data_IF_460943734456
#
_entry.id   IF_460943734456
#
_cell.length_a   1.000
_cell.length_b   1.000
_cell.length_c   1.000
_cell.angle_alpha   90.00
_cell.angle_beta   90.00
_cell.angle_gamma   90.00
#
_symmetry.space_group_name_H-M   'P 1'
#
loop_
_entity.id
_entity.type
_entity.pdbx_description
1 polymer ?
#
# COMPACT_ATOMS: atom_id res chain seq x y z
N UNK A 1 12.03 6.51 -0.65
CA UNK A 1 10.22 6.15 -1.10
C UNK A 1 10.05 4.62 -0.20
N UNK A 2 8.69 5.09 0.35
CA UNK A 2 7.55 3.68 0.84
C UNK A 2 6.28 3.42 -0.19
N UNK A 3 6.13 2.28 -0.30
CA UNK A 3 5.14 2.12 -0.61
C UNK A 3 3.84 1.46 0.32
N UNK A 4 2.54 2.17 0.30
CA UNK A 4 1.85 1.65 1.06
C UNK A 4 1.07 0.65 1.09
N UNK A 5 0.84 -0.61 1.54
CA UNK A 5 -0.09 -1.63 1.57
C UNK A 5 -1.46 -1.06 1.67
N UNK A 6 -2.98 -1.22 1.10
CA UNK A 6 -3.92 -1.04 0.95
C UNK A 6 -4.56 -0.51 2.17
N UNK A 7 -4.39 -1.62 3.36
CA UNK A 7 -5.03 -1.24 4.84
C UNK A 7 -4.29 -0.27 5.24
N UNK A 8 -2.67 0.38 5.26
CA UNK A 8 -1.78 0.73 5.65
C UNK A 8 -2.44 2.45 5.34
N UNK A 9 -2.49 2.75 3.85
CA UNK A 9 -2.80 4.11 3.44
C UNK A 9 -4.78 4.34 4.20
N UNK A 10 -5.94 3.59 4.56
CA UNK A 10 -7.04 3.48 5.21
C UNK A 10 -6.42 3.37 6.90
N UNK A 11 -5.46 3.07 6.85
CA UNK A 11 -5.35 3.57 8.58
C UNK A 11 -4.55 4.66 8.84
N UNK A 12 -3.50 5.20 7.92
CA UNK A 12 -3.18 6.91 7.75
C UNK A 12 -4.55 7.56 7.98
N UNK A 13 -5.39 7.17 6.64
CA UNK A 13 -7.00 8.30 6.60
C UNK A 13 -7.62 8.68 7.76
N UNK A 14 -7.65 7.50 7.98
CA UNK A 14 -9.01 6.91 9.59
C UNK A 14 -8.35 7.60 11.10
N UNK A 15 -6.54 8.17 10.71
CA UNK A 15 -5.69 8.17 12.34
C UNK A 15 -5.97 6.51 13.15
N UNK A 16 -6.07 5.82 12.80
CA UNK A 16 -6.45 4.21 13.50
C UNK A 16 -5.44 4.33 14.16
N UNK A 17 -5.48 3.47 15.09
CA UNK A 17 -4.83 3.21 16.42
C UNK A 17 -3.53 2.25 16.07
N UNK A 18 -4.17 1.33 15.32
CA UNK A 18 -2.87 0.26 15.00
C UNK A 18 -1.57 0.43 14.27
N UNK A 19 -2.18 1.94 13.72
CA UNK A 19 -1.13 2.36 13.03
C UNK A 19 0.11 2.90 14.09
N UNK A 20 1.13 2.10 13.84
CA UNK A 20 2.93 2.23 15.19
C UNK A 20 3.15 4.02 14.74
N UNK A 21 3.63 4.10 15.97
CA UNK A 21 4.58 5.33 16.25
C UNK A 21 5.11 5.71 15.45
N UNK A 22 6.45 4.83 15.05
CA UNK A 22 7.18 4.63 14.30
C UNK A 22 7.31 4.82 12.97
N UNK A 23 6.16 3.87 12.45
CA UNK A 23 5.33 4.34 10.89
C UNK A 23 4.70 5.42 10.89
N UNK A 24 4.24 6.01 11.69
CA UNK A 24 3.78 7.67 11.59
C UNK A 24 4.56 8.74 11.32
N UNK A 25 6.14 8.54 12.02
CA UNK A 25 7.28 9.36 12.11
C UNK A 25 7.80 8.82 10.37
N UNK A 26 7.97 7.60 10.27
CA UNK A 26 7.94 6.93 8.67
C UNK A 26 7.58 8.00 7.57
N UNK A 27 6.14 7.67 7.78
CA UNK A 27 4.92 8.24 6.48
C UNK A 27 5.45 9.57 6.74
N UNK A 28 5.33 10.47 7.76
CA UNK A 28 5.00 12.04 7.72
C UNK A 28 6.98 12.73 7.43
N UNK A 29 8.13 12.06 7.68
CA UNK A 29 9.23 12.04 6.97
C UNK A 29 8.73 12.06 5.29
N UNK A 30 8.62 10.70 4.76
CA UNK A 30 8.84 10.50 3.70
C UNK A 30 7.63 11.66 2.59
N UNK A 31 6.38 11.97 3.74
CA UNK A 31 5.56 12.64 2.66
C UNK A 31 6.37 13.89 2.24
N UNK A 32 6.85 14.27 3.48
CA UNK A 32 8.10 15.73 2.72
C UNK A 32 8.99 15.89 1.85
N UNK A 33 9.46 14.37 1.29
CA UNK A 33 9.75 14.15 0.27
C UNK A 33 9.11 13.67 -1.14
N UNK A 34 7.85 13.54 -0.93
CA UNK A 34 7.30 13.17 -1.79
C UNK A 34 7.49 11.87 -1.99
N UNK A 35 7.55 11.13 -1.24
CA UNK A 35 8.18 9.62 -1.47
C UNK A 35 7.17 8.51 -1.02
N UNK A 36 5.99 8.64 -0.28
CA UNK A 36 4.95 8.13 -0.51
C UNK A 36 3.78 7.34 -1.30
N UNK A 37 4.32 6.31 -1.43
CA UNK A 37 3.24 5.95 -2.76
C UNK A 37 2.50 4.82 -2.42
N UNK A 38 1.45 4.33 -3.37
CA UNK A 38 0.61 3.18 -3.01
C UNK A 38 0.65 2.78 -4.78
N UNK A 39 0.22 1.27 -4.93
CA UNK A 39 0.18 0.76 -6.18
C UNK A 39 -1.24 1.25 -6.24
N UNK A 40 -1.76 1.83 -7.89
CA UNK A 40 -2.68 1.57 -8.37
C UNK A 40 -4.20 0.71 -7.73
N UNK A 41 -3.61 -0.29 -7.68
CA UNK A 41 -4.74 -1.77 -7.04
C UNK A 41 -5.42 -1.28 -6.34
N UNK A 42 -4.83 -0.66 -4.68
CA UNK A 42 -4.92 -0.18 -3.55
C UNK A 42 -6.29 0.73 -4.23
N UNK A 43 -6.49 1.68 -4.84
CA UNK A 43 -7.79 2.10 -5.14
C UNK A 43 -8.95 0.89 -5.06
N UNK A 44 -8.64 0.10 -6.43
CA UNK A 44 -9.43 -0.98 -6.26
C UNK A 44 -10.38 -1.58 -5.34
N UNK A 45 -8.99 -2.39 -4.27
CA UNK A 45 -9.10 -2.81 -3.23
C UNK A 45 -9.88 -1.90 -2.01
N UNK A 46 -9.23 -0.69 -1.81
CA UNK A 46 -10.32 0.32 -1.31
C UNK A 46 -11.82 0.27 -2.17
N UNK A 47 -11.84 0.11 -2.93
CA UNK A 47 -13.17 0.54 -3.85
C UNK A 47 -14.60 -0.95 -3.24
N UNK A 48 -13.51 -2.09 -3.24
CA UNK A 48 -14.23 -3.26 -3.14
C UNK A 48 -14.68 -3.56 -1.14
N UNK A 49 -13.70 -3.11 -0.75
CA UNK A 49 -13.58 -2.91 0.79
C UNK A 49 -15.08 -2.27 1.14
N UNK A 50 -15.07 -0.67 0.72
CA UNK A 50 -16.20 0.13 0.69
C UNK A 50 -17.61 -0.20 0.08
N UNK A 51 -17.91 -1.04 -0.72
CA UNK A 51 -18.60 -1.84 -1.29
C UNK A 51 -19.26 -2.77 -0.35
N UNK A 52 -18.34 -3.66 0.06
CA UNK A 52 -18.74 -4.52 1.10
C UNK A 52 -19.37 -4.02 2.38
N UNK A 53 -18.83 -2.54 2.72
CA UNK A 53 -19.59 -2.07 3.97
C UNK A 53 -18.16 -2.35 4.87
N UNK A 54 -17.20 -2.80 4.78
CA UNK A 54 -15.34 -2.69 5.16
C UNK A 54 -15.11 -1.73 6.33
N UNK A 55 -15.30 -0.32 5.29
CA UNK A 55 -14.46 0.29 5.61
C UNK A 55 -15.33 1.41 5.11
N UNK A 56 -15.31 2.69 5.88
CA UNK A 56 -16.60 3.99 5.34
C UNK A 56 -15.52 4.77 5.12
N UNK A 57 -15.83 5.13 3.95
CA UNK A 57 -15.04 6.85 3.23
C UNK A 57 -15.83 7.80 3.26
N UNK A 58 -14.89 8.52 3.60
CA UNK A 58 -15.88 10.13 3.73
C UNK A 58 -16.46 11.35 2.12
N UNK A 59 -16.13 10.04 1.50
CA UNK A 59 -16.70 10.99 0.62
C UNK A 59 -16.58 9.10 -0.92
N UNK A 60 -16.88 9.74 -2.25
CA UNK A 60 -16.99 8.42 -2.95
C UNK A 60 -15.01 7.54 -3.11
N UNK A 61 -15.12 6.17 -3.61
CA UNK A 61 -13.51 6.01 -4.25
C UNK A 61 -12.86 6.92 -4.96
N UNK A 62 -13.79 7.48 -6.12
CA UNK A 62 -12.59 8.34 -6.82
C UNK A 62 -12.76 9.60 -6.40
N UNK A 63 -13.34 10.43 -5.62
CA UNK A 63 -13.37 11.28 -4.80
C UNK A 63 -12.31 11.44 -3.95
N UNK A 64 -12.23 10.26 -3.18
CA UNK A 64 -11.46 9.89 -2.18
C UNK A 64 -9.72 10.39 -2.79
N UNK A 65 -9.41 9.46 -3.71
CA UNK A 65 -8.68 8.99 -4.69
C UNK A 65 -7.84 10.19 -4.86
N UNK A 66 -8.92 11.34 -5.55
CA UNK A 66 -8.34 12.74 -5.76
C UNK A 66 -7.75 13.84 -4.73
N UNK A 67 -8.38 13.21 -3.46
CA UNK A 67 -8.01 14.56 -2.69
C UNK A 67 -6.61 13.83 -1.89
N UNK A 68 -6.67 12.18 -2.13
CA UNK A 68 -4.88 12.04 -1.66
C UNK A 68 -3.80 12.07 -2.61
N UNK A 69 -4.47 12.49 -4.28
CA UNK A 69 -3.18 12.33 -5.26
C UNK A 69 -3.02 13.94 -4.99
N UNK A 70 -4.18 14.91 -5.00
CA UNK A 70 -4.11 16.39 -4.82
C UNK A 70 -3.20 16.66 -3.31
N UNK A 71 -3.19 15.79 -2.24
CA UNK A 71 -2.47 16.27 -1.28
C UNK A 71 -0.83 15.80 -1.03
N UNK A 72 -0.61 14.79 -2.56
CA UNK A 72 0.62 14.87 -2.88
C UNK A 72 1.25 13.23 -3.04
N UNK A 73 0.11 12.08 -2.75
CA UNK A 73 0.32 10.94 -2.79
C UNK A 73 1.06 10.21 -3.99
N UNK A 74 1.62 9.18 -4.38
CA UNK A 74 2.19 8.78 -5.61
C UNK A 74 1.15 7.86 -5.91
N UNK A 75 0.97 8.08 -6.97
CA UNK A 75 -0.01 6.44 -7.48
C UNK A 75 1.28 5.94 -8.33
N UNK A 76 1.40 4.55 -8.14
CA UNK A 76 2.40 3.96 -8.87
C UNK A 76 1.22 2.82 -9.88
N UNK A 77 1.58 3.44 -11.13
CA UNK A 77 0.50 2.41 -12.42
C UNK A 77 0.82 1.06 -12.55
N UNK A 78 0.00 0.26 -12.51
CA UNK A 78 0.28 -1.75 -12.45
C UNK A 78 0.32 -1.66 -13.85
N UNK A 79 1.77 -1.81 -14.23
CA UNK A 79 2.02 -1.76 -15.73
C UNK A 79 2.47 -3.28 -16.15
N UNK A 80 2.42 -3.69 -17.34
CA UNK A 80 2.27 -5.07 -17.71
C UNK A 80 3.28 -6.20 -17.18
N UNK A 81 4.62 -5.33 -16.82
CA UNK A 81 5.69 -5.79 -16.53
C UNK A 81 5.87 -6.16 -15.07
N UNK A 82 5.06 -5.57 -14.61
CA UNK A 82 4.81 -5.80 -13.11
C UNK A 82 3.48 -6.98 -12.94
N UNK A 83 2.60 -6.95 -13.63
CA UNK A 83 1.68 -7.55 -13.52
C UNK A 83 2.35 -8.99 -13.78
N UNK A 84 2.93 -9.22 -14.69
CA UNK A 84 3.69 -10.55 -15.09
C UNK A 84 4.84 -11.45 -14.08
N UNK A 85 5.71 -9.96 -13.53
CA UNK A 85 6.43 -10.15 -12.45
C UNK A 85 6.14 -10.94 -11.01
N UNK A 86 4.33 -10.41 -11.01
CA UNK A 86 3.25 -10.80 -10.02
C UNK A 86 3.42 -12.17 -9.78
N UNK A 87 3.73 -13.08 -11.31
CA UNK A 87 2.99 -14.29 -10.98
C UNK A 87 4.65 -15.41 -10.48
N UNK A 88 5.61 -14.66 -11.04
CA UNK A 88 7.30 -15.21 -10.32
C UNK A 88 7.72 -15.18 -8.91
N UNK A 89 6.62 -14.21 -7.76
CA UNK A 89 6.77 -14.42 -6.62
C UNK A 89 6.54 -15.28 -5.94
N UNK A 90 7.38 -16.44 -5.54
CA UNK A 90 7.43 -17.63 -4.79
C UNK A 90 7.58 -17.90 -3.82
N UNK A 91 6.96 -18.55 -2.48
CA UNK A 91 6.61 -17.97 -1.28
C UNK A 91 5.12 -17.34 -1.05
N UNK A 92 4.68 -16.57 -1.91
CA UNK A 92 3.98 -15.40 -1.24
C UNK A 92 2.69 -16.04 -1.88
N UNK A 93 1.73 -16.33 -1.03
CA UNK A 93 0.71 -16.14 -0.95
C UNK A 93 -0.63 -16.13 -2.21
N UNK A 94 -1.08 -17.01 -2.47
CA UNK A 94 -2.29 -16.76 -3.66
C UNK A 94 -3.34 -15.70 -4.38
N UNK A 95 -3.19 -14.21 -3.20
CA UNK A 95 -4.14 -13.29 -2.98
C UNK A 95 -2.87 -12.26 -4.19
N UNK A 96 -4.19 -11.78 -5.42
CA UNK A 96 -3.69 -11.29 -6.62
C UNK A 96 -2.99 -9.78 -5.95
N UNK A 97 -4.14 -8.84 -5.55
CA UNK A 97 -3.69 -7.62 -5.24
C UNK A 97 -2.25 -7.90 -3.98
N UNK A 98 -1.79 -8.53 -3.27
CA UNK A 98 -0.51 -8.93 -2.62
C UNK A 98 0.41 -8.93 -3.56
N UNK A 99 0.11 -9.86 -4.47
CA UNK A 99 1.45 -10.20 -5.67
C UNK A 99 1.95 -8.82 -6.12
N UNK A 100 0.65 -8.07 -6.80
CA UNK A 100 0.94 -6.92 -7.50
C UNK A 100 1.78 -5.85 -6.61
N UNK A 101 1.14 -5.38 -5.36
CA UNK A 101 1.62 -4.43 -4.64
C UNK A 101 2.98 -4.98 -4.16
N UNK A 102 3.28 -6.10 -4.00
CA UNK A 102 5.02 -6.48 -3.85
C UNK A 102 5.81 -6.59 -5.07
N UNK A 103 5.00 -6.99 -6.06
CA UNK A 103 5.92 -6.36 -7.16
C UNK A 103 6.14 -4.68 -7.69
N UNK A 104 5.24 -4.08 -7.47
CA UNK A 104 5.28 -2.75 -7.73
C UNK A 104 6.16 -2.35 -6.55
N UNK A 105 6.21 -2.85 -5.21
CA UNK A 105 7.47 -2.55 -4.48
C UNK A 105 8.66 -2.97 -4.85
N UNK A 106 8.96 -3.52 -5.65
CA UNK A 106 10.04 -4.50 -6.32
C UNK A 106 10.74 -3.64 -7.34
N UNK A 107 9.94 -2.90 -8.46
CA UNK A 107 9.94 -2.35 -9.18
C UNK A 107 10.54 -0.87 -8.98
N UNK A 108 9.87 -0.20 -8.07
CA UNK A 108 10.56 0.90 -7.11
C UNK A 108 11.22 0.96 -6.58
N UNK A 109 11.77 0.01 -5.93
CA UNK A 109 12.97 -0.04 -5.32
C UNK A 109 12.95 0.47 -4.03
N UNK A 110 11.05 0.22 -3.34
CA UNK A 110 10.64 0.63 -2.28
C UNK A 110 10.46 -0.13 -1.13
N UNK A 111 10.42 0.57 -0.11
CA UNK A 111 10.44 -0.26 1.49
C UNK A 111 8.47 -0.46 1.58
N UNK A 112 8.24 -1.75 1.36
CA UNK A 112 6.66 -1.80 1.74
C UNK A 112 6.30 -1.97 3.07
N UNK A 113 5.32 -0.80 3.45
CA UNK A 113 4.59 -0.91 4.75
C UNK A 113 3.15 -1.49 4.79
N UNK A 114 3.71 -2.48 5.59
CA UNK A 114 2.06 -3.35 5.79
C UNK A 114 2.52 -3.98 7.26
N UNK A 115 0.81 -4.60 7.00
CA UNK A 115 0.88 -5.30 8.52
C UNK A 115 0.26 -6.91 8.58
N UNK A 116 0.57 -7.61 7.12
CA UNK A 116 0.25 -8.61 7.00
C UNK A 116 1.24 -9.29 7.27
N UNK A 117 1.33 -10.36 7.92
CA UNK A 117 2.14 -11.22 8.39
C UNK A 117 2.46 -12.27 7.39
N UNK A 118 2.31 -12.62 6.55
CA UNK A 118 2.10 -13.57 5.26
C UNK A 118 3.50 -12.56 4.64
N UNK A 119 3.22 -10.99 4.10
CA UNK A 119 3.96 -10.29 3.24
C UNK A 119 5.52 -10.02 4.33
N UNK A 120 4.84 -9.76 5.61
CA UNK A 120 6.37 -9.58 6.86
C UNK A 120 7.17 -10.93 6.70
N UNK A 121 6.37 -12.10 6.90
CA UNK A 121 7.18 -13.30 6.93
C UNK A 121 7.95 -13.72 5.43
N UNK A 122 7.74 -13.44 4.80
CA UNK A 122 7.50 -13.80 3.51
C UNK A 122 9.26 -13.75 3.01
N UNK A 123 9.89 -14.99 3.42
CA UNK A 123 11.78 -14.99 2.77
C UNK A 123 11.98 -14.27 1.04
N UNK A 124 11.72 -13.25 1.57
CA UNK A 124 12.62 -12.26 0.24
C UNK A 124 13.57 -11.40 0.39
N UNK A 125 14.41 -10.71 -0.15
CA UNK A 125 15.01 -9.42 -0.21
C UNK A 125 14.31 -8.22 -0.01
N UNK A 126 13.25 -8.20 -0.32
CA UNK A 126 12.27 -7.02 -0.46
C UNK A 126 11.81 -6.15 1.04
N UNK A 127 12.80 -4.93 0.86
CA UNK A 127 12.47 -4.06 2.00
C UNK A 127 10.91 -3.97 2.77
N UNK A 128 10.95 -4.55 4.27
CA UNK A 128 9.56 -4.59 4.95
C UNK A 128 9.59 -3.43 5.87
N UNK A 129 8.25 -2.65 6.17
CA UNK A 129 8.71 -2.07 7.72
C UNK A 129 7.09 -2.75 7.99
N UNK A 130 7.41 -2.88 9.41
CA UNK A 130 5.66 -3.67 9.73
C UNK A 130 4.85 -2.32 10.58
N UNK A 131 3.87 -2.20 9.97
CA UNK A 131 2.97 -0.93 10.20
C UNK A 131 2.15 -0.69 10.83
N UNK A 132 2.48 -1.49 12.26
CA UNK A 132 2.10 -1.57 13.97
C UNK A 132 3.08 -1.21 14.74
N UNK A 133 4.48 -0.71 13.82
CA UNK A 133 5.41 -0.71 14.69
C UNK A 133 5.92 1.07 15.52
#
# INVERSE_FOLDING_TARGET
MILLDTHVLAWVDADDRKLGRRTRALVAREWEKVGVAVSAITFWEIGCLAERKRIKLPASPAAWREDWLSAGLVEIALEGESAIRSLDLAGLGPDPADRMIAATALACRATLVTADERLLDWKHALPRHDART
#
